data_IF_270158257665
#
_entry.id   IF_270158257665
#
_cell.length_a   1.000
_cell.length_b   1.000
_cell.length_c   1.000
_cell.angle_alpha   90.00
_cell.angle_beta   90.00
_cell.angle_gamma   90.00
#
_symmetry.space_group_name_H-M   'P 1'
#
loop_
_entity.id
_entity.type
_entity.pdbx_description
1 polymer ?
#
# COMPACT_ATOMS: atom_id res chain seq x y z
N UNK A 1 8.82 7.77 -9.21
CA UNK A 1 9.19 7.38 -10.54
C UNK A 1 8.51 6.20 -11.07
N UNK A 2 7.63 6.67 -11.93
CA UNK A 2 6.82 5.55 -13.09
C UNK A 2 8.01 4.48 -14.22
N UNK A 3 7.34 3.74 -14.29
CA UNK A 3 8.42 2.61 -15.17
C UNK A 3 10.16 2.35 -14.55
N UNK A 4 10.26 2.24 -13.08
CA UNK A 4 11.51 2.14 -12.96
C UNK A 4 11.45 0.38 -12.15
N UNK A 5 10.54 -0.57 -13.27
CA UNK A 5 11.00 -2.06 -12.94
C UNK A 5 10.56 -2.41 -11.42
N UNK A 6 9.53 -1.25 -10.37
CA UNK A 6 8.84 -1.89 -9.52
C UNK A 6 8.20 -2.82 -9.21
N UNK A 7 6.98 -3.05 -10.11
CA UNK A 7 6.45 -4.42 -10.45
C UNK A 7 7.16 -5.42 -10.90
N UNK A 8 8.36 -5.71 -11.61
CA UNK A 8 9.38 -6.73 -11.75
C UNK A 8 10.23 -7.21 -10.71
N UNK A 9 10.47 -6.34 -9.71
CA UNK A 9 10.98 -6.37 -8.20
C UNK A 9 10.12 -6.80 -7.59
N UNK A 10 8.96 -7.02 -7.51
CA UNK A 10 7.51 -7.00 -6.51
C UNK A 10 7.42 -8.37 -6.68
N UNK A 11 6.89 -9.00 -7.91
CA UNK A 11 6.77 -10.34 -8.87
C UNK A 11 7.92 -10.92 -8.44
N UNK A 12 9.02 -10.77 -8.18
CA UNK A 12 10.25 -11.77 -7.81
C UNK A 12 10.48 -11.91 -6.73
N UNK A 13 10.18 -11.17 -5.57
CA UNK A 13 9.96 -11.06 -3.84
C UNK A 13 8.87 -12.30 -3.69
N UNK A 14 7.59 -11.60 -4.16
CA UNK A 14 6.67 -12.63 -4.33
C UNK A 14 6.78 -14.02 -4.24
N UNK A 15 7.38 -14.39 -5.40
CA UNK A 15 7.93 -15.79 -5.87
C UNK A 15 9.05 -16.46 -4.85
N UNK A 16 10.20 -15.46 -4.55
CA UNK A 16 11.04 -15.86 -3.49
C UNK A 16 10.39 -16.12 -1.64
N UNK A 17 9.68 -15.39 -1.49
CA UNK A 17 9.23 -14.97 0.06
C UNK A 17 7.92 -15.92 0.21
N UNK A 18 7.80 -16.41 1.25
CA UNK A 18 6.68 -17.40 2.03
C UNK A 18 5.67 -16.53 2.42
N UNK A 19 4.36 -16.68 2.26
CA UNK A 19 3.39 -16.18 3.12
C UNK A 19 3.10 -14.32 2.39
N UNK A 20 3.48 -14.28 1.98
CA UNK A 20 3.40 -12.48 0.92
C UNK A 20 2.40 -12.34 0.50
N UNK A 21 2.02 -11.22 0.62
CA UNK A 21 1.10 -9.92 0.32
C UNK A 21 1.44 -8.81 -0.85
N UNK A 22 1.10 -8.76 -1.86
CA UNK A 22 0.96 -7.89 -2.13
C UNK A 22 0.19 -6.51 -2.37
N UNK A 23 0.39 -5.00 -1.99
CA UNK A 23 -1.03 -4.12 -1.98
C UNK A 23 -0.09 -3.07 -3.48
N UNK A 24 -0.67 -2.64 -4.42
CA UNK A 24 -0.37 -1.58 -5.37
C UNK A 24 -0.96 -0.70 -5.23
N UNK A 25 -0.41 0.86 -5.10
CA UNK A 25 -0.96 2.25 -4.49
C UNK A 25 -1.52 2.42 -6.06
N UNK A 26 -1.49 1.83 -7.20
CA UNK A 26 -2.17 2.39 -8.41
C UNK A 26 -3.50 1.61 -8.47
N UNK A 27 -3.69 0.78 -7.64
CA UNK A 27 -5.17 0.15 -7.33
C UNK A 27 -5.90 0.90 -6.53
N UNK A 28 -5.90 2.26 -6.04
CA UNK A 28 -6.10 3.44 -5.40
C UNK A 28 -6.34 4.91 -5.85
N UNK A 29 -6.23 4.97 -7.38
CA UNK A 29 -6.30 6.10 -8.03
C UNK A 29 -8.01 6.09 -8.24
N UNK A 30 -7.81 7.25 -8.32
CA UNK A 30 -9.06 8.07 -7.84
C UNK A 30 -10.00 7.69 -9.38
N UNK A 31 -11.37 7.85 -9.75
CA UNK A 31 -11.75 7.44 -11.28
C UNK A 31 -11.53 8.37 -11.71
N UNK A 32 -11.44 8.97 -13.32
CA UNK A 32 -10.79 9.42 -14.34
C UNK A 32 -11.65 10.86 -14.28
N UNK A 33 -12.69 11.11 -13.68
CA UNK A 33 -13.50 11.87 -13.78
C UNK A 33 -13.24 12.81 -12.57
N UNK A 34 -12.79 12.57 -11.59
CA UNK A 34 -12.21 13.38 -10.28
C UNK A 34 -10.60 13.54 -10.25
N UNK A 35 -9.80 12.88 -11.39
CA UNK A 35 -8.78 13.31 -11.49
C UNK A 35 -8.29 14.75 -11.52
N UNK A 36 -8.36 16.01 -10.65
CA UNK A 36 -7.63 17.55 -11.49
C UNK A 36 -6.90 17.82 -12.62
N UNK A 37 -7.53 18.68 -13.26
CA UNK A 37 -6.68 18.96 -14.42
C UNK A 37 -5.86 20.75 -14.43
N UNK A 38 -4.78 20.42 -14.67
CA UNK A 38 -3.59 21.54 -14.02
C UNK A 38 -4.13 22.65 -15.44
N UNK A 39 -3.40 23.58 -15.02
CA UNK A 39 -3.28 25.20 -15.77
C UNK A 39 -2.78 24.56 -17.34
N UNK A 40 -1.85 23.79 -17.18
CA UNK A 40 -1.47 23.02 -18.73
C UNK A 40 -2.87 22.75 -19.59
N UNK A 41 -3.76 21.94 -18.77
CA UNK A 41 -5.11 21.10 -19.70
C UNK A 41 -4.86 19.39 -19.55
N UNK A 42 -3.71 19.15 -18.76
CA UNK A 42 -3.55 17.79 -18.54
C UNK A 42 -3.78 17.36 -16.93
N UNK A 43 -4.32 15.85 -17.00
CA UNK A 43 -4.29 15.29 -15.71
C UNK A 43 -3.28 15.08 -14.97
N UNK A 44 -3.80 15.48 -13.68
CA UNK A 44 -2.63 15.75 -12.54
C UNK A 44 -2.87 14.02 -11.97
N UNK A 45 -2.57 13.07 -12.67
CA UNK A 45 -1.85 11.74 -11.72
C UNK A 45 -0.55 11.82 -10.75
N UNK A 46 0.10 12.14 -11.23
CA UNK A 46 1.53 12.18 -10.09
C UNK A 46 1.75 12.65 -8.98
N UNK A 47 0.33 12.83 -8.40
CA UNK A 47 0.61 13.84 -7.51
C UNK A 47 -0.77 12.83 -6.13
N UNK A 48 -0.72 13.17 -4.75
CA UNK A 48 -1.25 12.58 -3.91
C UNK A 48 -2.96 12.34 -3.75
N UNK A 49 -3.18 13.96 -4.10
CA UNK A 49 -4.80 14.11 -3.96
C UNK A 49 -5.67 12.84 -5.40
N UNK A 50 -4.70 12.13 -6.28
CA UNK A 50 -5.24 11.98 -7.55
C UNK A 50 -5.27 10.37 -6.96
N UNK A 51 -5.37 10.12 -5.64
CA UNK A 51 -5.34 8.42 -4.96
C UNK A 51 -6.75 8.71 -3.49
N UNK A 52 -7.06 7.53 -3.77
CA UNK A 52 -7.22 7.46 -2.45
C UNK A 52 -6.48 6.60 -1.50
N UNK A 53 -5.57 7.56 -0.46
CA UNK A 53 -4.84 7.12 0.61
C UNK A 53 -5.26 6.73 1.64
N UNK A 54 -6.51 6.78 2.09
CA UNK A 54 -7.17 6.39 2.99
C UNK A 54 -7.94 4.90 2.83
N UNK A 55 -8.38 4.63 1.58
CA UNK A 55 -8.97 3.38 1.50
C UNK A 55 -7.27 2.12 1.46
N UNK A 56 -6.70 2.96 0.94
CA UNK A 56 -5.17 2.33 0.70
C UNK A 56 -4.64 1.96 2.39
N UNK A 57 -4.74 2.95 3.16
CA UNK A 57 -4.81 3.08 4.45
C UNK A 57 -5.05 1.68 5.13
N UNK A 58 -6.69 1.59 5.04
CA UNK A 58 -7.53 0.86 5.69
C UNK A 58 -7.14 -0.77 5.07
N UNK A 59 -6.84 -0.54 3.78
CA UNK A 59 -5.99 -1.90 3.21
C UNK A 59 -4.93 -2.14 4.26
N UNK A 60 -4.19 -1.69 4.07
CA UNK A 60 -3.17 -2.17 5.29
C UNK A 60 -3.34 -2.18 7.01
N UNK A 61 -4.38 -1.75 7.31
CA UNK A 61 -5.10 -1.91 8.69
C UNK A 61 -5.72 -3.41 8.31
N UNK A 62 -6.70 -3.70 7.23
CA UNK A 62 -7.20 -5.06 7.26
C UNK A 62 -6.33 -6.09 7.19
N UNK A 63 -5.42 -5.88 6.38
CA UNK A 63 -3.52 -7.00 6.85
C UNK A 63 -3.47 -6.84 7.95
N UNK A 64 -2.64 -5.56 8.95
CA UNK A 64 -2.32 -5.91 9.43
C UNK A 64 -3.07 -6.72 10.81
N UNK A 65 -4.51 -6.47 10.71
CA UNK A 65 -5.54 -7.09 11.77
C UNK A 65 -5.64 -8.44 11.47
N UNK A 66 -5.43 -8.95 10.63
CA UNK A 66 -5.48 -10.73 10.42
C UNK A 66 -4.91 -10.76 8.40
N UNK A 67 -3.34 -11.19 8.30
CA UNK A 67 -2.39 -11.26 7.22
C UNK A 67 -3.05 -12.75 6.70
N UNK A 68 -3.58 -13.78 7.62
CA UNK A 68 -3.94 -14.89 6.91
C UNK A 68 -5.07 -14.98 6.48
N UNK A 69 -6.49 -14.33 6.97
CA UNK A 69 -7.88 -14.16 6.12
C UNK A 69 -7.60 -12.91 5.10
N UNK A 70 -6.87 -11.75 4.95
CA UNK A 70 -6.54 -11.19 4.09
C UNK A 70 -5.94 -12.22 2.91
N UNK A 71 -4.74 -12.57 2.65
CA UNK A 71 -4.06 -13.71 1.84
C UNK A 71 -5.61 -14.31 1.02
N UNK A 72 -6.01 -15.03 2.42
CA UNK A 72 -7.08 -16.00 1.52
C UNK A 72 -8.50 -15.29 1.13
N UNK A 73 -8.69 -13.85 0.82
CA UNK A 73 -9.15 -13.00 0.77
C UNK A 73 -9.28 -12.46 -0.91
N UNK A 74 -7.77 -12.43 -0.78
CA UNK A 74 -7.00 -12.18 -2.10
C UNK A 74 -6.42 -12.83 -3.04
N UNK A 75 -6.38 -14.38 -2.80
CA UNK A 75 -5.76 -15.34 -3.91
C UNK A 75 -4.38 -15.87 -3.50
N UNK A 76 -4.10 -15.31 -2.28
CA UNK A 76 -2.61 -15.93 -2.26
C UNK A 76 -2.76 -17.09 -1.32
N UNK A 77 -2.23 -18.02 -2.20
CA UNK A 77 -1.58 -19.47 -1.57
C UNK A 77 -0.81 -19.12 0.08
N UNK A 78 -1.47 -19.30 1.17
CA UNK A 78 -0.88 -19.59 2.60
C UNK A 78 0.22 -20.69 2.39
N UNK A 79 1.48 -20.95 2.50
CA UNK A 79 1.95 -22.43 2.87
C UNK A 79 1.70 -22.43 4.24
N UNK A 80 0.64 -24.11 4.70
CA UNK A 80 0.50 -24.50 5.89
C UNK A 80 1.79 -24.58 6.92
N UNK A 81 2.69 -25.08 6.27
CA UNK A 81 3.92 -25.77 6.94
C UNK A 81 4.99 -23.94 7.03
N UNK A 82 4.53 -23.18 6.11
CA UNK A 82 5.39 -21.80 6.42
C UNK A 82 5.45 -21.40 8.14
N UNK A 83 6.65 -20.52 8.60
CA UNK A 83 6.66 -19.85 9.73
C UNK A 83 5.00 -19.23 9.82
N UNK A 84 5.05 -18.99 11.10
CA UNK A 84 4.10 -18.09 11.33
C UNK A 84 4.33 -16.32 10.97
N UNK A 85 5.32 -16.00 10.30
CA UNK A 85 5.55 -14.60 9.71
C UNK A 85 5.17 -14.67 8.49
N UNK A 86 4.58 -13.58 8.37
CA UNK A 86 3.77 -12.68 7.10
C UNK A 86 4.11 -11.74 6.55
N UNK A 87 4.27 -11.33 5.39
CA UNK A 87 5.38 -10.37 4.33
C UNK A 87 4.37 -9.94 3.49
N UNK A 88 4.20 -8.15 4.00
CA UNK A 88 4.16 -7.30 2.81
C UNK A 88 4.39 -6.33 2.29
N UNK A 89 4.32 -6.59 1.02
CA UNK A 89 5.24 -5.40 0.23
C UNK A 89 4.13 -4.46 -0.60
N UNK A 90 4.75 -3.06 -0.12
CA UNK A 90 3.73 -1.80 -0.30
C UNK A 90 4.76 -1.50 -1.63
N UNK A 91 4.03 -1.78 -3.09
CA UNK A 91 4.32 -0.94 -3.97
C UNK A 91 3.61 0.14 -4.26
N UNK A 92 4.57 1.84 -4.95
CA UNK A 92 4.01 3.34 -5.16
C UNK A 92 5.17 3.66 -5.39
N UNK A 93 4.66 4.59 -6.16
CA UNK A 93 5.52 5.70 -6.68
C UNK A 93 5.69 7.43 -5.50
N UNK A 94 4.60 7.08 -4.94
CA UNK A 94 4.29 8.86 -3.78
C UNK A 94 4.22 7.93 -2.19
N UNK A 95 4.29 7.19 -1.80
CA UNK A 95 4.22 6.54 -0.85
C UNK A 95 5.12 6.91 0.15
N UNK A 96 6.41 7.70 0.02
CA UNK A 96 7.33 8.34 1.09
C UNK A 96 7.03 9.81 1.02
N UNK A 97 6.25 10.41 0.30
CA UNK A 97 5.37 11.25 0.26
C UNK A 97 4.03 11.58 1.12
N UNK A 98 3.64 10.54 1.48
CA UNK A 98 2.42 10.41 2.31
C UNK A 98 3.07 10.71 3.63
N UNK A 99 2.26 11.88 4.29
CA UNK A 99 2.61 11.81 5.63
C UNK A 99 1.04 11.59 7.00
N UNK A 100 1.01 10.81 7.23
CA UNK A 100 -0.02 9.80 8.16
C UNK A 100 -0.20 11.67 9.15
N UNK A 101 -1.44 11.88 8.93
CA UNK A 101 -2.43 13.31 9.88
C UNK A 101 -1.82 12.52 11.39
N UNK A 102 -1.33 13.86 11.96
CA UNK A 102 -0.57 13.54 13.38
C UNK A 102 -1.49 12.41 14.05
N UNK A 103 -1.19 10.78 14.17
CA UNK A 103 -1.36 9.97 15.64
C UNK A 103 -0.64 11.08 16.65
N UNK A 104 -1.55 11.65 17.33
CA UNK A 104 -1.38 12.51 18.82
C UNK A 104 0.73 11.53 18.94
N UNK A 105 1.17 12.58 18.50
CA UNK A 105 2.23 12.37 19.79
C UNK A 105 2.19 12.17 21.46
N UNK A 106 1.97 10.92 21.94
CA UNK A 106 2.11 10.71 23.10
C UNK A 106 2.70 11.86 23.80
N UNK A 107 3.02 12.63 24.41
CA UNK A 107 3.90 13.26 25.39
C UNK A 107 4.87 12.72 26.10
N UNK A 108 6.58 12.74 25.76
CA UNK A 108 7.37 11.92 26.24
C UNK A 108 6.91 11.75 27.70
N UNK A 109 6.61 12.64 28.64
CA UNK A 109 5.78 12.27 29.58
C UNK A 109 5.11 11.49 30.81
N UNK A 110 4.55 10.77 30.11
CA UNK A 110 3.51 10.21 29.91
C UNK A 110 3.86 8.54 30.03
N UNK A 111 5.26 8.26 30.59
CA UNK A 111 5.71 7.09 31.06
C UNK A 111 6.48 6.96 32.32
N UNK A 112 5.59 5.89 33.04
CA UNK A 112 6.31 5.67 34.53
C UNK A 112 7.39 5.22 34.85
#
# INVERSE_FOLDING_TARGET
MTNGGKTTLTNSLLRALPNCCVIHQDDFFKPQDQIAVGEDGFKQWDVLESLDMEAMLDTVQAWLSSPRKFARAHGVSIQPEASDTHILLLEGFLLYSYNLPRRHKVPREALP
#
